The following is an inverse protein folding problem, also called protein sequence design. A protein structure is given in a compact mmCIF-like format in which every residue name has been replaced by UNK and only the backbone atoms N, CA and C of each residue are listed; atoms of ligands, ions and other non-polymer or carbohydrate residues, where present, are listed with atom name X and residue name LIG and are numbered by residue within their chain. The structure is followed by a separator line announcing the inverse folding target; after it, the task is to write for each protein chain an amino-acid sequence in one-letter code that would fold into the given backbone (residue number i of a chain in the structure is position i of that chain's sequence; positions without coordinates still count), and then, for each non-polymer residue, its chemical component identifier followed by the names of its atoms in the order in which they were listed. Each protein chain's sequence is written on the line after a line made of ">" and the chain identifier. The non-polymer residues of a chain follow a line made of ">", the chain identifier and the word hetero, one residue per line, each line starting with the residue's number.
data_IF_658681978561
#
_entry.id   IF_658681978561
#
_cell.length_a   1.000
_cell.length_b   1.000
_cell.length_c   1.000
_cell.angle_alpha   90.00
_cell.angle_beta   90.00
_cell.angle_gamma   90.00
#
_symmetry.space_group_name_H-M   'P 1'
#
loop_
_entity.id
_entity.type
_entity.pdbx_description
1 polymer ?
#
# COMPACT_ATOMS: atom_id res chain seq x y z
N UNK A 1 12.71 38.68 -67.06
CA UNK A 1 13.16 37.28 -67.68
C UNK A 1 13.21 35.99 -66.95
N UNK A 2 12.82 35.27 -67.85
CA UNK A 2 12.18 33.95 -67.53
C UNK A 2 12.64 33.14 -68.67
N UNK A 3 13.21 31.70 -67.41
CA UNK A 3 13.29 30.12 -68.04
C UNK A 3 14.23 29.58 -67.15
N UNK A 4 13.44 29.08 -65.86
CA UNK A 4 13.91 27.10 -66.39
C UNK A 4 15.05 26.56 -66.63
N UNK A 5 15.40 25.36 -65.82
CA UNK A 5 14.55 24.03 -65.77
C UNK A 5 15.32 22.90 -64.80
N UNK A 6 14.84 22.39 -63.77
CA UNK A 6 15.04 20.98 -63.23
C UNK A 6 16.46 20.62 -63.34
N UNK A 7 17.11 19.97 -62.42
CA UNK A 7 17.05 18.28 -62.09
C UNK A 7 17.35 18.57 -60.37
N UNK A 8 16.69 17.14 -59.49
CA UNK A 8 17.35 17.22 -58.44
C UNK A 8 18.23 15.56 -58.23
N UNK A 9 18.37 15.45 -56.81
CA UNK A 9 19.62 15.07 -56.40
C UNK A 9 20.31 13.60 -56.59
N UNK A 10 21.31 13.01 -56.16
CA UNK A 10 21.43 12.36 -54.81
C UNK A 10 22.66 12.55 -53.91
N UNK A 11 22.00 11.89 -52.64
CA UNK A 11 22.92 11.26 -51.21
C UNK A 11 24.20 11.66 -50.35
N UNK A 12 23.85 11.55 -49.31
CA UNK A 12 24.99 11.20 -48.45
C UNK A 12 25.14 11.69 -46.63
N UNK A 13 24.63 10.69 -45.96
CA UNK A 13 24.97 11.20 -44.87
C UNK A 13 24.31 12.45 -44.27
N UNK A 14 23.14 12.21 -43.50
CA UNK A 14 23.21 11.08 -41.70
C UNK A 14 24.57 11.95 -40.67
N UNK A 15 23.90 12.55 -39.86
CA UNK A 15 22.59 12.00 -38.78
C UNK A 15 23.43 12.16 -37.22
N UNK A 16 23.51 12.92 -36.47
CA UNK A 16 23.87 12.95 -35.52
C UNK A 16 22.60 13.46 -34.07
N UNK A 17 21.16 12.70 -34.52
CA UNK A 17 20.46 12.61 -33.46
C UNK A 17 20.63 11.05 -32.68
N UNK A 18 21.42 11.43 -31.31
CA UNK A 18 21.57 10.07 -30.44
C UNK A 18 20.40 9.37 -30.53
N UNK A 19 19.45 8.38 -31.29
CA UNK A 19 18.65 7.53 -31.39
C UNK A 19 19.92 6.14 -30.40
N UNK A 20 19.27 6.57 -28.77
CA UNK A 20 19.21 4.80 -28.25
C UNK A 20 18.25 4.39 -28.67
N UNK A 21 18.96 3.49 -29.75
CA UNK A 21 18.08 1.98 -30.19
C UNK A 21 18.40 1.23 -28.79
N UNK A 22 17.58 0.76 -28.78
CA UNK A 22 17.32 -0.43 -26.97
C UNK A 22 17.06 -1.26 -28.30
N UNK A 23 18.27 -2.21 -28.25
CA UNK A 23 18.45 -3.29 -29.17
C UNK A 23 17.58 -4.66 -28.18
N UNK A 24 16.32 -5.04 -28.74
CA UNK A 24 16.02 -6.49 -28.14
C UNK A 24 17.27 -7.23 -27.83
N UNK A 25 17.63 -7.23 -26.69
CA UNK A 25 18.41 -8.85 -26.72
C UNK A 25 17.59 -9.71 -26.80
N UNK A 26 18.21 -10.25 -28.24
CA UNK A 26 17.37 -11.73 -28.19
C UNK A 26 18.03 -12.93 -27.35
N UNK A 27 17.32 -13.49 -26.14
CA UNK A 27 17.20 -14.75 -25.40
C UNK A 27 17.23 -13.85 -23.86
N UNK A 28 16.48 -12.81 -23.71
CA UNK A 28 16.04 -12.54 -22.51
C UNK A 28 14.37 -12.79 -22.43
N UNK A 29 13.81 -14.12 -21.37
CA UNK A 29 13.29 -14.69 -20.98
C UNK A 29 12.01 -13.33 -20.96
N UNK A 30 10.48 -13.45 -21.21
CA UNK A 30 9.85 -11.85 -20.58
C UNK A 30 10.34 -12.19 -19.39
N UNK A 31 10.28 -10.91 -18.56
CA UNK A 31 10.36 -11.05 -17.15
C UNK A 31 9.20 -11.13 -16.45
N UNK A 32 9.09 -12.00 -15.27
CA UNK A 32 8.54 -12.71 -14.65
C UNK A 32 7.33 -11.58 -14.27
N UNK A 33 5.59 -12.18 -14.38
CA UNK A 33 4.89 -11.53 -14.46
C UNK A 33 5.09 -10.86 -12.65
N UNK A 34 5.03 -9.40 -12.27
CA UNK A 34 5.48 -8.76 -11.29
C UNK A 34 4.48 -9.12 -10.47
N UNK A 35 3.13 -9.47 -10.21
CA UNK A 35 2.38 -10.46 -9.42
C UNK A 35 2.15 -11.57 -8.80
N UNK A 36 3.95 -12.34 -9.92
CA UNK A 36 4.10 -13.69 -9.09
C UNK A 36 5.83 -13.39 -8.61
N UNK A 37 6.15 -12.11 -8.50
CA UNK A 37 7.85 -11.94 -7.89
C UNK A 37 7.50 -11.82 -6.23
N UNK A 38 7.69 -12.63 -5.82
CA UNK A 38 7.56 -12.97 -4.28
C UNK A 38 9.06 -13.17 -4.04
N UNK A 39 9.60 -11.98 -3.20
CA UNK A 39 11.08 -11.95 -2.71
C UNK A 39 11.42 -13.34 -1.90
N UNK A 40 12.75 -14.29 -2.44
CA UNK A 40 12.38 -15.02 -0.99
C UNK A 40 12.54 -15.05 0.30
N UNK A 41 13.36 -14.04 0.90
CA UNK A 41 12.88 -13.19 1.93
C UNK A 41 11.57 -13.50 2.74
N UNK A 42 10.56 -13.43 2.13
CA UNK A 42 9.19 -13.10 2.03
C UNK A 42 8.51 -14.38 2.82
N UNK A 43 9.39 -15.67 1.58
CA UNK A 43 8.66 -17.32 2.10
C UNK A 43 9.05 -17.47 3.19
N UNK A 44 10.22 -16.98 3.38
CA UNK A 44 11.45 -17.27 4.68
C UNK A 44 10.76 -17.08 5.86
N UNK A 45 9.85 -15.04 5.89
CA UNK A 45 9.27 -14.71 6.62
C UNK A 45 8.20 -15.20 7.06
N UNK A 46 7.33 -15.86 6.55
CA UNK A 46 6.18 -16.55 6.53
C UNK A 46 6.37 -17.36 7.10
N UNK A 47 7.50 -18.68 7.36
CA UNK A 47 7.55 -19.40 8.64
C UNK A 47 7.67 -19.48 9.50
N UNK A 48 7.96 -18.16 9.82
CA UNK A 48 8.12 -17.93 11.35
C UNK A 48 7.59 -17.21 12.03
N UNK A 49 5.99 -16.41 11.05
CA UNK A 49 4.82 -15.93 11.44
C UNK A 49 4.22 -16.89 12.27
N UNK A 50 3.63 -15.82 13.63
CA UNK A 50 2.90 -16.61 14.48
C UNK A 50 1.38 -15.84 13.61
N UNK A 51 0.39 -16.72 13.40
CA UNK A 51 -0.65 -16.31 12.96
C UNK A 51 -1.71 -15.40 13.96
N UNK A 52 -2.32 -14.36 13.81
CA UNK A 52 -3.45 -13.60 15.00
C UNK A 52 -4.38 -14.80 14.85
N UNK A 53 -4.69 -15.03 16.15
CA UNK A 53 -5.55 -15.75 16.45
C UNK A 53 -7.19 -14.92 16.25
N UNK A 54 -7.13 -13.97 16.31
CA UNK A 54 -8.80 -12.86 16.01
C UNK A 54 -8.76 -12.21 14.39
N UNK A 55 -7.69 -12.85 14.20
CA UNK A 55 -7.89 -12.66 12.37
C UNK A 55 -8.92 -13.21 11.55
N UNK A 56 -9.60 -14.11 11.83
CA UNK A 56 -10.76 -14.80 11.28
C UNK A 56 -11.99 -14.43 12.15
N UNK A 57 -11.80 -13.70 13.21
CA UNK A 57 -13.22 -12.97 13.98
C UNK A 57 -13.92 -11.75 13.17
N UNK A 58 -15.07 -11.67 13.69
CA UNK A 58 -15.87 -10.27 12.94
C UNK A 58 -16.28 -9.88 13.91
N UNK A 59 -16.60 -8.33 13.90
CA UNK A 59 -17.04 -7.44 14.40
C UNK A 59 -17.88 -6.64 13.38
N UNK A 60 -19.11 -6.33 13.27
CA UNK A 60 -19.60 -5.70 12.86
C UNK A 60 -19.39 -3.94 12.83
N UNK A 61 -19.19 -3.55 13.69
CA UNK A 61 -19.36 -2.40 14.25
C UNK A 61 -17.86 -1.73 13.59
N UNK A 62 -16.47 -2.43 13.98
CA UNK A 62 -15.37 -2.54 13.42
C UNK A 62 -15.05 -2.40 11.82
N UNK A 63 -16.07 -3.00 11.65
CA UNK A 63 -16.03 -3.20 9.43
C UNK A 63 -16.59 -2.30 9.08
N UNK A 64 -17.62 -1.50 9.68
CA UNK A 64 -18.38 -0.32 9.49
C UNK A 64 -17.62 1.06 9.71
N UNK A 65 -17.42 1.08 11.14
CA UNK A 65 -17.10 2.40 11.62
C UNK A 65 -15.38 2.66 11.93
N UNK A 66 -14.58 1.46 11.91
CA UNK A 66 -13.26 1.50 12.20
C UNK A 66 -12.14 2.92 11.94
N UNK A 67 -12.52 3.17 10.81
CA UNK A 67 -11.98 4.65 10.18
C UNK A 67 -12.20 5.78 10.88
N UNK A 68 -13.70 5.80 10.98
CA UNK A 68 -13.91 7.13 11.34
C UNK A 68 -13.51 7.36 12.85
N UNK A 69 -13.42 5.85 13.52
CA UNK A 69 -13.19 5.76 15.49
C UNK A 69 -11.87 5.86 14.96
N UNK A 70 -10.90 5.28 14.60
CA UNK A 70 -9.26 5.51 14.20
C UNK A 70 -8.72 7.01 14.39
N UNK A 71 -9.53 7.78 13.37
CA UNK A 71 -9.47 9.27 13.25
C UNK A 71 -8.39 10.22 14.58
N UNK A 72 -9.56 10.12 16.02
CA UNK A 72 -9.14 10.86 16.55
C UNK A 72 -8.13 10.17 17.56
N UNK A 73 -7.70 9.25 17.74
CA UNK A 73 -6.92 8.27 18.31
C UNK A 73 -5.51 8.36 17.62
N UNK A 74 -5.62 8.43 16.42
CA UNK A 74 -4.73 8.86 15.54
C UNK A 74 -4.01 10.30 15.11
N UNK A 75 -4.76 11.36 15.20
CA UNK A 75 -4.16 12.37 15.84
C UNK A 75 -4.08 12.86 16.89
N UNK A 76 -4.43 12.55 18.25
CA UNK A 76 -3.78 12.29 19.62
C UNK A 76 -2.54 12.12 19.80
N UNK A 77 -2.51 10.79 19.09
CA UNK A 77 -1.21 9.68 19.30
C UNK A 77 -0.09 10.49 18.32
N UNK A 78 -0.57 11.44 16.89
CA UNK A 78 0.60 11.65 16.34
C UNK A 78 1.06 13.35 17.13
N UNK A 79 0.18 13.98 17.81
CA UNK A 79 0.24 15.13 18.73
C UNK A 79 1.08 14.98 19.47
N UNK A 80 0.90 13.55 20.46
CA UNK A 80 2.08 13.28 21.46
C UNK A 80 2.95 12.90 21.17
N UNK A 81 3.30 12.12 20.05
CA UNK A 81 4.93 11.96 19.02
C UNK A 81 5.35 13.15 18.99
N UNK A 82 4.70 14.37 18.45
CA UNK A 82 5.38 15.85 18.16
C UNK A 82 5.97 16.49 19.10
N UNK A 83 5.38 16.34 20.85
CA UNK A 83 5.29 16.77 21.64
C UNK A 83 4.44 17.94 21.75
N UNK A 84 3.64 17.84 21.53
CA UNK A 84 2.32 19.14 21.23
C UNK A 84 1.49 18.79 22.16
N UNK A 85 1.44 17.95 22.76
CA UNK A 85 0.25 17.39 24.42
C UNK A 85 1.14 16.45 24.93
N UNK A 86 0.63 16.20 26.19
CA UNK A 86 1.13 15.28 27.03
C UNK A 86 0.78 14.28 27.09
N UNK A 87 1.02 12.97 27.68
CA UNK A 87 0.86 11.24 26.87
C UNK A 87 -0.24 11.08 27.86
N UNK A 88 -0.67 12.22 29.09
CA UNK A 88 -1.76 11.78 29.71
C UNK A 88 -3.44 12.04 28.87
N UNK A 89 -3.17 13.11 27.99
CA UNK A 89 -4.32 12.97 26.64
C UNK A 89 -4.71 11.92 26.10
N UNK A 90 -3.66 10.80 26.02
CA UNK A 90 -4.27 9.59 25.85
C UNK A 90 -5.77 8.64 26.09
N UNK A 91 -5.25 9.27 27.49
CA UNK A 91 -6.32 8.17 28.29
C UNK A 91 -7.96 9.23 28.54
N UNK A 92 -7.94 10.29 28.07
CA UNK A 92 -9.41 11.27 27.86
C UNK A 92 -9.80 10.42 26.13
N UNK A 93 -9.16 10.53 25.22
CA UNK A 93 -9.22 9.75 24.22
C UNK A 93 -9.85 8.68 24.09
N UNK A 94 -8.79 7.43 24.46
CA UNK A 94 -9.35 6.36 24.69
C UNK A 94 -10.33 5.76 25.59
N UNK A 95 -10.95 6.73 26.53
CA UNK A 95 -12.17 6.97 27.54
C UNK A 95 -13.32 6.87 26.16
N UNK A 96 -13.50 7.90 25.17
CA UNK A 96 -14.49 8.72 24.47
C UNK A 96 -14.28 7.48 23.51
N UNK A 97 -13.37 6.78 22.48
CA UNK A 97 -13.26 5.56 21.91
C UNK A 97 -13.62 4.62 22.34
N UNK A 98 -13.68 4.12 23.56
CA UNK A 98 -14.10 2.98 24.27
C UNK A 98 -16.11 2.80 24.77
N UNK A 99 -16.27 4.35 24.92
CA UNK A 99 -17.60 4.66 25.25
C UNK A 99 -18.61 4.60 23.49
N UNK A 100 -17.58 5.59 23.03
CA UNK A 100 -18.65 5.23 21.58
C UNK A 100 -18.41 4.05 20.64
N UNK A 101 -17.47 3.29 20.68
CA UNK A 101 -17.75 2.11 19.99
C UNK A 101 -16.74 0.60 20.78
N UNK A 102 -15.44 1.66 21.30
CA UNK A 102 -14.32 0.52 21.62
C UNK A 102 -14.58 -1.08 22.44
N UNK A 103 -15.98 -0.58 23.34
CA UNK A 103 -16.56 -1.50 24.58
C UNK A 103 -17.55 -2.27 23.52
N UNK A 104 -18.10 -2.17 22.72
CA UNK A 104 -19.21 -2.79 21.74
C UNK A 104 -18.41 -3.57 20.66
N UNK A 105 -17.06 -2.99 19.83
CA UNK A 105 -15.99 -4.21 19.30
C UNK A 105 -15.47 -5.04 19.92
N UNK A 106 -15.16 -4.82 21.09
CA UNK A 106 -14.50 -5.76 21.91
C UNK A 106 -15.40 -6.90 22.43
N UNK A 107 -16.91 -6.16 22.98
CA UNK A 107 -18.48 -7.72 23.09
C UNK A 107 -17.77 -8.72 21.99
N UNK A 108 -18.39 -7.70 20.60
CA UNK A 108 -18.21 -8.63 19.12
C UNK A 108 -17.37 -9.62 19.04
N UNK A 109 -16.14 -9.34 19.17
CA UNK A 109 -15.05 -10.10 19.22
C UNK A 109 -15.05 -11.23 20.26
N UNK A 110 -15.37 -10.86 21.43
CA UNK A 110 -15.84 -11.47 22.71
C UNK A 110 -16.74 -13.01 22.28
N UNK A 111 -17.99 -12.64 21.54
CA UNK A 111 -18.91 -13.54 21.49
C UNK A 111 -18.25 -14.61 19.95
N UNK A 112 -17.61 -13.67 18.97
CA UNK A 112 -17.03 -14.59 17.84
C UNK A 112 -15.99 -15.09 18.26
N UNK A 113 -15.14 -15.30 19.13
CA UNK A 113 -13.76 -16.02 20.07
C UNK A 113 -14.97 -17.23 20.65
N UNK A 114 -16.30 -17.27 21.39
CA UNK A 114 -16.78 -18.10 22.22
C UNK A 114 -17.57 -18.94 21.22
N UNK A 115 -17.93 -18.62 20.19
CA UNK A 115 -18.92 -19.31 18.96
C UNK A 115 -17.50 -20.17 18.17
N UNK A 116 -16.67 -19.50 17.93
CA UNK A 116 -15.22 -20.58 17.33
C UNK A 116 -14.91 -21.65 18.22
N UNK A 117 -14.54 -21.31 19.48
CA UNK A 117 -13.97 -22.18 20.30
C UNK A 117 -14.75 -23.68 21.27
N UNK A 118 -16.49 -23.20 20.73
CA UNK A 118 -17.59 -24.35 21.05
C UNK A 118 -17.50 -25.17 20.44
#
# INVERSE_FOLDING_TARGET
>A
MSRRDRRAPPSGADGSGRRLISTPSDGQPPAPDPRNRRPPFQKEAVRRLIPNAAEPLYSPTDSKESKLLQTALDDTRKRIMQGRVPLSEWDDVMKNWRKDAGDRIRAEFEQAWETRTS
#
